data_IF_675357769426
#
_entry.id   IF_675357769426
#
_cell.length_a   1.000
_cell.length_b   1.000
_cell.length_c   1.000
_cell.angle_alpha   90.00
_cell.angle_beta   90.00
_cell.angle_gamma   90.00
#
_symmetry.space_group_name_H-M   'P 1'
#
loop_
_entity.id
_entity.type
_entity.pdbx_description
1 polymer ?
#
# COMPACT_ATOMS: atom_id res chain seq x y z
N UNK A 1 -57.88 -7.35 -27.45
CA UNK A 1 -56.90 -7.03 -27.40
C UNK A 1 -56.04 -6.67 -27.28
N UNK A 2 -55.58 -6.73 -26.63
CA UNK A 2 -55.00 -6.39 -26.34
C UNK A 2 -54.16 -6.17 -26.74
N UNK A 3 -53.59 -6.61 -26.41
CA UNK A 3 -52.69 -6.91 -26.38
C UNK A 3 -51.65 -6.37 -25.75
N UNK A 4 -51.18 -6.10 -25.93
CA UNK A 4 -50.55 -5.80 -26.55
C UNK A 4 -49.80 -5.49 -25.78
N UNK A 5 -49.09 -5.64 -25.21
CA UNK A 5 -48.24 -5.34 -24.70
C UNK A 5 -47.48 -5.66 -24.47
N UNK A 6 -46.95 -6.56 -24.24
CA UNK A 6 -45.97 -7.02 -24.73
C UNK A 6 -44.62 -6.60 -25.04
N UNK A 7 -44.77 -6.15 -25.36
CA UNK A 7 -44.19 -5.44 -25.97
C UNK A 7 -43.24 -5.01 -25.32
N UNK A 8 -43.54 -4.19 -24.00
CA UNK A 8 -42.84 -3.95 -23.32
C UNK A 8 -41.60 -3.94 -23.39
N UNK A 9 -41.95 -5.37 -22.94
CA UNK A 9 -40.38 -5.75 -22.47
C UNK A 9 -39.66 -5.76 -22.97
N UNK A 10 -39.89 -5.76 -24.08
CA UNK A 10 -38.67 -6.23 -24.67
C UNK A 10 -37.88 -5.00 -24.70
N UNK A 11 -38.03 -4.31 -24.23
CA UNK A 11 -37.18 -2.87 -24.18
C UNK A 11 -36.30 -3.47 -23.20
N UNK A 12 -36.56 -3.57 -22.36
CA UNK A 12 -35.48 -4.28 -21.47
C UNK A 12 -34.19 -4.50 -21.72
N UNK A 13 -34.23 -5.81 -22.53
CA UNK A 13 -32.89 -5.78 -22.87
C UNK A 13 -32.09 -5.40 -23.51
N UNK A 14 -32.54 -4.40 -24.36
CA UNK A 14 -31.87 -3.42 -24.47
C UNK A 14 -30.66 -2.64 -24.31
N UNK A 15 -30.47 -2.80 -22.68
CA UNK A 15 -29.83 -2.15 -22.52
C UNK A 15 -28.34 -2.53 -21.98
N UNK A 16 -28.52 -3.75 -21.50
CA UNK A 16 -27.37 -4.31 -21.26
C UNK A 16 -25.94 -3.84 -22.95
N UNK A 17 -25.92 -3.76 -23.94
CA UNK A 17 -24.99 -3.52 -24.31
C UNK A 17 -24.02 -2.88 -24.11
N UNK A 18 -24.08 -1.51 -23.35
CA UNK A 18 -23.04 -1.06 -22.48
C UNK A 18 -21.50 -1.18 -21.79
N UNK A 19 -22.11 -2.23 -20.97
CA UNK A 19 -21.23 -2.52 -19.56
C UNK A 19 -19.88 -2.90 -20.30
N UNK A 20 -19.35 -3.43 -21.41
CA UNK A 20 -18.00 -3.97 -22.05
C UNK A 20 -17.02 -2.35 -22.32
N UNK A 21 -17.58 -1.46 -22.48
CA UNK A 21 -16.84 -0.06 -22.45
C UNK A 21 -16.60 0.24 -21.43
N UNK A 22 -17.85 0.34 -20.43
CA UNK A 22 -17.41 1.18 -18.93
C UNK A 22 -16.77 0.08 -17.79
N UNK A 23 -16.52 -0.66 -18.24
CA UNK A 23 -15.96 -2.18 -17.55
C UNK A 23 -14.28 -1.65 -18.01
N UNK A 24 -14.14 -1.35 -18.79
CA UNK A 24 -12.60 -1.33 -19.18
C UNK A 24 -12.36 -0.29 -18.72
N UNK A 25 -12.98 0.74 -18.72
CA UNK A 25 -12.67 2.48 -17.88
C UNK A 25 -12.19 2.03 -16.75
N UNK A 26 -13.59 1.54 -15.84
CA UNK A 26 -13.54 1.51 -14.52
C UNK A 26 -12.08 0.56 -13.85
N UNK A 27 -11.89 -0.35 -15.17
CA UNK A 27 -10.48 -1.39 -14.65
C UNK A 27 -9.04 -0.61 -14.84
N UNK A 28 -9.19 -0.03 -15.98
CA UNK A 28 -8.02 1.10 -15.99
C UNK A 28 -8.27 2.20 -15.12
N UNK A 29 -9.20 2.74 -14.68
CA UNK A 29 -8.59 3.74 -12.85
C UNK A 29 -8.51 2.68 -11.74
N UNK A 30 -8.97 1.75 -11.72
CA UNK A 30 -8.11 0.88 -10.87
C UNK A 30 -6.80 0.72 -10.35
N UNK A 31 -7.18 0.36 -11.69
CA UNK A 31 -4.97 0.00 -12.07
C UNK A 31 -4.11 1.08 -11.98
N UNK A 32 -4.72 2.46 -12.38
CA UNK A 32 -3.69 3.63 -12.05
C UNK A 32 -4.00 3.96 -10.81
N UNK A 33 -5.00 3.51 -9.60
CA UNK A 33 -5.23 4.81 -8.49
C UNK A 33 -3.84 3.63 -7.93
N UNK A 34 -4.02 2.14 -7.76
CA UNK A 34 -3.33 0.89 -8.06
C UNK A 34 -1.89 1.46 -7.49
N UNK A 35 -1.34 1.72 -8.84
CA UNK A 35 -0.08 2.16 -9.39
C UNK A 35 0.25 3.31 -8.37
N UNK A 36 -0.65 4.52 -8.30
CA UNK A 36 -0.17 5.48 -7.69
C UNK A 36 -0.22 5.21 -6.48
N UNK A 37 -1.01 4.72 -5.85
CA UNK A 37 -0.58 4.06 -4.32
C UNK A 37 0.71 3.59 -4.01
N UNK A 38 0.97 2.63 -4.83
CA UNK A 38 2.32 2.11 -4.59
C UNK A 38 3.24 2.67 -4.93
N UNK A 39 3.62 3.49 -6.07
CA UNK A 39 4.59 4.32 -5.99
C UNK A 39 4.90 5.32 -4.77
N UNK A 40 3.32 6.27 -4.46
CA UNK A 40 3.43 7.03 -3.38
C UNK A 40 3.76 6.49 -1.64
N UNK A 41 3.30 5.06 -1.60
CA UNK A 41 3.49 4.23 -0.78
C UNK A 41 5.54 3.48 -0.48
N UNK A 42 5.77 3.32 -1.73
CA UNK A 42 6.99 3.15 -2.03
C UNK A 42 8.17 4.30 -1.63
N UNK A 43 7.58 5.44 -1.83
CA UNK A 43 8.57 6.51 -1.34
C UNK A 43 7.87 7.23 0.05
N UNK A 44 7.23 6.72 0.51
CA UNK A 44 7.05 7.33 1.79
C UNK A 44 7.51 6.06 2.91
N UNK A 45 7.46 5.15 2.41
CA UNK A 45 8.52 3.89 2.69
C UNK A 45 9.88 4.23 3.15
N UNK A 46 10.38 4.79 1.69
CA UNK A 46 12.08 5.10 2.34
C UNK A 46 12.00 5.97 2.93
N UNK A 47 11.29 7.14 2.71
CA UNK A 47 11.91 8.29 3.52
C UNK A 47 11.52 8.22 5.01
N UNK A 48 10.90 7.15 5.47
CA UNK A 48 10.75 6.99 6.79
C UNK A 48 11.53 5.46 7.52
N UNK A 49 12.06 4.89 6.52
CA UNK A 49 13.19 4.26 6.59
C UNK A 49 13.97 4.12 8.02
N UNK A 50 15.02 5.07 7.51
CA UNK A 50 16.32 5.19 8.48
C UNK A 50 15.84 5.72 9.85
N UNK A 51 14.63 6.51 9.75
CA UNK A 51 14.50 6.91 11.16
C UNK A 51 13.57 5.65 12.13
N UNK A 52 12.73 5.02 11.00
CA UNK A 52 12.28 3.63 12.21
C UNK A 52 13.16 3.08 12.41
N UNK A 53 14.08 2.56 11.45
CA UNK A 53 15.07 1.54 11.95
C UNK A 53 16.10 2.32 12.85
N UNK A 54 16.80 3.04 13.02
CA UNK A 54 17.26 3.84 14.30
C UNK A 54 16.38 3.45 15.81
N UNK A 55 15.08 3.90 15.85
CA UNK A 55 14.53 3.53 17.15
C UNK A 55 14.39 2.24 17.46
N UNK A 56 14.08 1.18 16.50
CA UNK A 56 13.82 -0.16 16.58
C UNK A 56 14.65 -1.56 16.29
N UNK A 57 15.98 -1.06 15.82
CA UNK A 57 17.20 -2.08 15.54
C UNK A 57 17.62 -2.95 16.19
N UNK A 58 17.62 -1.74 17.77
CA UNK A 58 18.20 -2.61 19.11
C UNK A 58 17.29 -3.89 19.56
N UNK A 59 16.01 -3.45 19.87
CA UNK A 59 15.15 -4.77 20.26
C UNK A 59 14.71 -5.31 19.16
N UNK A 60 14.88 -4.96 18.07
CA UNK A 60 14.19 -6.03 17.01
C UNK A 60 15.10 -7.13 16.44
N UNK A 61 16.41 -7.02 16.62
CA UNK A 61 17.30 -7.79 16.34
C UNK A 61 17.67 -8.74 17.71
N UNK A 62 16.94 -8.70 18.91
CA UNK A 62 16.40 -10.07 19.72
C UNK A 62 15.43 -10.91 19.34
N UNK A 63 14.92 -10.37 18.84
CA UNK A 63 13.54 -11.00 18.47
C UNK A 63 13.36 -12.22 17.32
N UNK A 64 12.40 -12.63 17.12
CA UNK A 64 12.34 -13.85 16.05
C UNK A 64 11.59 -13.14 14.90
N UNK A 65 11.88 -13.40 13.74
CA UNK A 65 11.21 -12.03 12.36
C UNK A 65 9.50 -11.86 12.58
N UNK A 66 8.87 -12.04 13.46
CA UNK A 66 6.98 -12.35 13.11
C UNK A 66 7.34 -11.05 14.48
N UNK A 67 7.76 -11.56 15.59
CA UNK A 67 8.04 -10.49 16.77
C UNK A 67 8.46 -9.41 16.01
N UNK A 68 9.23 -8.77 15.96
CA UNK A 68 10.36 -7.44 14.63
C UNK A 68 9.06 -6.74 14.02
N UNK A 69 8.35 -7.85 13.02
CA UNK A 69 7.31 -7.39 12.13
C UNK A 69 6.62 -6.80 13.23
N UNK A 70 5.68 -6.98 14.35
CA UNK A 70 5.04 -6.32 14.96
C UNK A 70 5.37 -5.43 15.84
N UNK A 71 6.29 -5.30 15.86
CA UNK A 71 7.35 -4.16 16.96
C UNK A 71 7.44 -3.16 16.08
N UNK A 72 8.02 -3.16 14.96
CA UNK A 72 8.37 -2.26 13.76
C UNK A 72 7.00 -1.56 13.42
N UNK A 73 5.80 -2.78 13.17
CA UNK A 73 4.66 -1.98 12.63
C UNK A 73 3.78 -1.13 13.71
N UNK A 74 4.51 -1.30 15.21
CA UNK A 74 3.64 -0.44 16.17
C UNK A 74 4.38 0.74 15.98
N UNK A 75 5.87 0.92 15.55
CA UNK A 75 6.36 2.20 15.33
C UNK A 75 5.59 3.07 14.57
N UNK A 76 5.50 2.15 13.28
CA UNK A 76 5.61 2.55 11.81
C UNK A 76 4.75 4.51 11.54
N UNK A 77 3.36 4.08 12.14
CA UNK A 77 2.40 5.07 11.63
C UNK A 77 3.03 6.20 12.14
N UNK A 78 3.28 6.88 13.31
CA UNK A 78 3.93 8.00 13.55
C UNK A 78 4.69 8.41 13.29
N UNK A 79 6.04 8.13 12.36
CA UNK A 79 6.54 8.20 11.28
C UNK A 79 5.72 8.56 10.21
N UNK A 80 5.20 7.62 9.55
CA UNK A 80 4.33 7.70 7.91
C UNK A 80 3.44 9.24 7.90
N UNK A 81 2.94 9.01 9.34
CA UNK A 81 1.90 10.07 9.27
C UNK A 81 2.55 11.68 9.54
N UNK A 82 3.77 11.65 9.86
CA UNK A 82 4.63 12.75 9.88
C UNK A 82 4.89 13.24 8.27
N UNK A 83 4.71 12.34 7.05
CA UNK A 83 5.46 12.20 6.23
C UNK A 83 4.49 12.24 5.16
N UNK A 84 3.49 11.86 5.18
CA UNK A 84 2.19 11.07 4.20
C UNK A 84 2.26 12.91 3.19
N UNK A 85 1.94 13.74 4.19
CA UNK A 85 1.43 15.18 3.46
C UNK A 85 2.01 15.32 2.51
N UNK A 86 3.63 15.17 2.52
CA UNK A 86 4.60 16.01 1.29
C UNK A 86 4.60 15.13 0.21
N UNK A 87 4.12 13.65 0.76
CA UNK A 87 4.19 12.62 -0.02
C UNK A 87 3.12 12.83 -1.38
N UNK A 88 2.07 13.14 -0.95
CA UNK A 88 0.77 13.56 -1.71
C UNK A 88 1.01 14.83 -2.17
N UNK A 89 1.70 15.50 -1.58
CA UNK A 89 1.51 17.13 -2.53
C UNK A 89 2.31 16.97 -3.72
N UNK A 90 3.26 16.42 -3.51
CA UNK A 90 4.71 16.22 -4.21
C UNK A 90 4.08 14.98 -5.52
N UNK A 91 3.15 14.46 -4.85
CA UNK A 91 2.85 13.28 -6.24
C UNK A 91 0.91 14.02 -6.61
N UNK A 92 0.99 14.65 -6.12
CA UNK A 92 -0.94 15.22 -6.90
C UNK A 92 -1.65 13.87 -6.44
N UNK A 93 -1.39 13.26 -5.77
CA UNK A 93 -2.60 12.10 -5.23
C UNK A 93 -3.86 13.06 -4.55
N UNK A 94 -4.72 12.52 -4.57
CA UNK A 94 -6.26 12.64 -4.10
C UNK A 94 -6.04 12.37 -2.50
N UNK A 95 -6.72 12.85 -2.13
CA UNK A 95 -6.55 12.39 -0.12
C UNK A 95 -7.46 11.74 -0.07
N UNK A 96 -8.33 11.06 -0.69
CA UNK A 96 -8.83 9.95 -0.70
C UNK A 96 -7.77 8.49 -0.95
N UNK A 97 -7.02 8.48 -1.26
CA UNK A 97 -5.99 8.12 -1.26
C UNK A 97 -4.73 7.49 -0.14
N UNK A 98 -5.43 8.28 0.28
CA UNK A 98 -4.62 8.57 1.81
C UNK A 98 -4.22 7.33 2.62
N UNK A 99 -5.32 6.82 3.15
CA UNK A 99 -5.85 5.76 3.74
C UNK A 99 -4.90 4.20 3.12
N UNK A 100 -5.21 4.18 1.73
CA UNK A 100 -4.76 2.73 1.63
C UNK A 100 -2.89 3.47 1.52
N UNK A 101 -2.38 4.30 0.74
CA UNK A 101 -0.90 4.72 0.80
C UNK A 101 -0.57 4.48 2.32
N UNK A 102 -0.95 4.91 3.31
CA UNK A 102 -0.54 4.53 4.40
C UNK A 102 -0.57 3.23 5.10
N UNK A 103 -1.43 2.39 4.78
CA UNK A 103 -1.50 0.73 4.69
C UNK A 103 -0.57 0.36 3.81
N UNK A 104 -0.35 0.54 2.66
CA UNK A 104 0.85 -0.11 1.96
C UNK A 104 1.82 0.23 2.22
N UNK A 105 2.21 1.98 2.67
CA UNK A 105 3.73 2.42 3.43
C UNK A 105 3.75 1.17 4.47
N UNK A 106 3.44 1.32 5.36
CA UNK A 106 3.33 0.42 6.42
C UNK A 106 3.78 -0.82 6.16
N UNK A 107 3.26 -1.75 5.00
CA UNK A 107 4.00 -3.24 4.79
C UNK A 107 5.16 -2.74 4.49
N UNK A 108 5.01 -1.53 3.73
CA UNK A 108 6.76 -1.80 2.74
C UNK A 108 7.45 -1.45 3.93
N UNK A 109 7.41 -0.73 4.62
CA UNK A 109 8.17 0.24 5.83
C UNK A 109 8.92 -0.89 6.61
N UNK A 110 7.84 -1.80 7.15
CA UNK A 110 8.23 -3.48 7.71
C UNK A 110 9.16 -4.20 7.41
N UNK A 111 8.66 -4.37 6.27
CA UNK A 111 9.97 -5.07 5.14
C UNK A 111 11.41 -4.59 5.18
N UNK A 112 11.65 -3.65 5.00
CA UNK A 112 12.44 -3.04 4.40
C UNK A 112 13.26 -2.60 5.44
N UNK A 113 12.80 -2.41 7.20
CA UNK A 113 13.45 -1.92 8.21
C UNK A 113 13.42 -3.76 8.74
N UNK A 114 13.18 -4.89 8.49
CA UNK A 114 13.53 -6.06 9.15
C UNK A 114 13.98 -6.68 8.59
N UNK A 115 14.32 -6.61 6.86
CA UNK A 115 15.41 -6.77 6.14
C UNK A 115 16.66 -6.16 6.85
N UNK A 116 16.39 -5.05 7.08
CA UNK A 116 18.28 -4.08 7.34
C UNK A 116 18.85 -4.95 8.63
N UNK A 117 17.24 -5.15 9.61
CA UNK A 117 17.92 -5.61 10.98
C UNK A 117 18.71 -7.07 10.47
N UNK A 118 18.08 -7.62 9.75
CA UNK A 118 18.60 -8.85 10.02
C UNK A 118 19.94 -9.48 8.86
N UNK A 119 19.86 -8.17 8.47
CA UNK A 119 21.24 -8.16 7.09
C UNK A 119 22.32 -8.03 8.32
N UNK A 120 21.92 -7.03 9.03
CA UNK A 120 23.09 -5.88 10.07
C UNK A 120 23.42 -7.29 11.25
N UNK A 121 22.23 -7.98 11.60
CA UNK A 121 22.38 -9.04 12.42
C UNK A 121 23.45 -9.99 11.56
N UNK A 122 22.95 -10.29 10.45
CA UNK A 122 24.17 -11.63 9.76
C UNK A 122 25.45 -11.40 9.77
N UNK A 123 25.90 -9.86 9.30
CA UNK A 123 27.24 -9.66 9.46
C UNK A 123 27.70 -8.98 10.57
N UNK A 124 27.57 -9.01 11.19
CA UNK A 124 27.69 -8.92 12.69
C UNK A 124 28.45 -10.27 13.35
N UNK A 125 27.42 -11.15 13.20
CA UNK A 125 28.08 -12.83 12.94
C UNK A 125 29.18 -13.42 12.50
N UNK A 126 29.31 -12.65 11.41
CA UNK A 126 30.01 -13.11 10.14
C UNK A 126 31.18 -12.70 10.58
N UNK A 127 30.71 -11.32 11.00
CA UNK A 127 32.32 -10.53 11.93
C UNK A 127 32.83 -11.37 12.83
N UNK A 128 32.52 -11.76 13.86
CA UNK A 128 32.59 -12.74 15.18
C UNK A 128 33.23 -13.32 14.53
N UNK A 129 33.27 -14.47 14.11
CA UNK A 129 33.65 -15.57 13.25
C UNK A 129 35.17 -15.52 12.85
N UNK A 130 35.16 -14.26 12.06
CA UNK A 130 36.23 -14.24 11.37
C UNK A 130 37.40 -13.40 12.65
#
# INVERSE_FOLDING_TARGET
>A
MNTTDEPKQSAHPTRTPNPPVEGVLDRLFAWLDLSLVRQAAGELARECHVAVWKVTWEKAREMSREEARGYIRAFAPEFLQKEVELVLQRRRVRESLRRRILAEATEQLVELVVRDVYRNKSRRSVGRAA
#
